data_IF_312972346005
#
_entry.id   IF_312972346005
#
_cell.length_a   1.000
_cell.length_b   1.000
_cell.length_c   1.000
_cell.angle_alpha   90.00
_cell.angle_beta   90.00
_cell.angle_gamma   90.00
#
_symmetry.space_group_name_H-M   'P 1'
#
loop_
_entity.id
_entity.type
_entity.pdbx_description
1 polymer ?
#
# COMPACT_ATOMS: atom_id res chain seq x y z
N UNK A 1 -15.73 5.75 3.75
CA UNK A 1 -14.68 4.39 3.62
C UNK A 1 -13.79 4.68 4.23
N UNK A 2 -13.40 3.19 5.28
CA UNK A 2 -12.52 3.34 5.95
C UNK A 2 -11.54 2.38 6.04
N UNK A 3 -10.15 2.92 6.09
CA UNK A 3 -9.22 1.93 5.38
C UNK A 3 -8.27 1.41 6.87
N UNK A 4 -8.20 0.25 7.00
CA UNK A 4 -7.23 -0.04 7.40
C UNK A 4 -5.69 -0.24 6.99
N UNK A 5 -4.87 0.07 8.00
CA UNK A 5 -3.22 -0.12 7.43
C UNK A 5 -2.59 -1.38 8.50
N UNK A 6 -2.03 -2.26 7.87
CA UNK A 6 -1.65 -3.63 8.89
C UNK A 6 -0.20 -3.23 8.49
N UNK A 7 0.17 -2.94 9.91
CA UNK A 7 1.83 -2.79 9.81
C UNK A 7 2.10 -1.28 10.22
N UNK A 8 2.65 -1.22 11.36
CA UNK A 8 2.79 0.30 11.72
C UNK A 8 4.29 0.70 11.80
N UNK A 9 5.02 0.09 11.13
CA UNK A 9 6.63 0.27 10.48
C UNK A 9 6.32 1.55 9.34
N UNK A 10 7.54 1.88 8.69
CA UNK A 10 7.91 2.62 7.90
C UNK A 10 6.83 3.33 6.98
N UNK A 11 6.86 2.12 6.52
CA UNK A 11 5.89 1.87 5.00
C UNK A 11 4.49 2.38 5.85
N UNK A 12 3.88 1.76 6.42
CA UNK A 12 2.47 1.45 6.94
C UNK A 12 2.20 2.71 7.77
N UNK A 13 3.12 3.37 8.66
CA UNK A 13 3.01 4.77 9.30
C UNK A 13 2.69 5.78 8.50
N UNK A 14 3.59 5.87 7.43
CA UNK A 14 4.07 6.83 5.99
C UNK A 14 2.55 7.05 5.23
N UNK A 15 2.26 5.89 5.28
CA UNK A 15 0.41 5.74 4.15
C UNK A 15 -0.51 6.28 5.63
N UNK A 16 -0.43 5.34 6.27
CA UNK A 16 -1.74 5.46 7.09
C UNK A 16 -1.66 7.12 7.88
N UNK A 17 -0.34 8.01 8.27
CA UNK A 17 -0.61 9.35 8.24
C UNK A 17 -0.90 10.25 6.90
N UNK A 18 -0.52 9.63 6.34
CA UNK A 18 -0.96 10.65 4.63
C UNK A 18 -2.26 10.70 4.57
N UNK A 19 -2.92 9.42 4.92
CA UNK A 19 -4.73 8.94 4.31
C UNK A 19 -5.15 10.15 5.38
N UNK A 20 -4.68 9.71 6.61
CA UNK A 20 -5.28 10.70 7.86
C UNK A 20 -5.31 12.38 7.77
N UNK A 21 -4.10 12.48 7.25
CA UNK A 21 -3.84 14.07 6.83
C UNK A 21 -4.67 14.69 5.71
N UNK A 22 -5.02 13.23 4.94
CA UNK A 22 -6.22 13.98 3.91
C UNK A 22 -7.07 13.95 4.23
N UNK A 23 -8.03 13.75 5.06
CA UNK A 23 -9.20 13.39 5.42
C UNK A 23 -9.78 12.41 5.70
N UNK A 24 -9.33 11.25 5.36
CA UNK A 24 -9.70 10.21 5.00
C UNK A 24 -9.78 8.96 6.68
N UNK A 25 -10.96 8.84 6.44
CA UNK A 25 -10.89 7.86 8.04
C UNK A 25 -9.90 6.37 8.18
N UNK A 26 -8.82 6.60 8.93
CA UNK A 26 -7.91 5.55 8.65
C UNK A 26 -7.82 5.36 10.07
N UNK A 27 -7.26 3.72 10.34
CA UNK A 27 -7.04 3.18 11.24
C UNK A 27 -5.41 1.88 11.12
N UNK A 28 -4.99 2.28 12.22
CA UNK A 28 -3.74 1.43 12.32
C UNK A 28 -4.34 -0.12 12.92
N UNK A 29 -3.89 -0.91 12.36
CA UNK A 29 -3.62 -2.36 13.08
C UNK A 29 -2.74 -2.82 14.06
N UNK A 30 -2.52 -2.72 14.64
CA UNK A 30 -1.23 -3.13 15.78
C UNK A 30 -1.36 -4.56 16.59
N UNK A 31 0.01 -4.81 16.70
CA UNK A 31 -0.03 -6.35 17.81
C UNK A 31 0.25 -5.40 18.98
N UNK A 32 0.19 -4.41 19.50
CA UNK A 32 0.48 -3.27 20.34
C UNK A 32 -0.45 -2.07 20.31
N UNK A 33 -2.34 -2.09 20.17
CA UNK A 33 -2.85 -1.07 20.16
C UNK A 33 -2.85 0.08 20.99
N UNK A 34 -2.15 -0.10 22.01
CA UNK A 34 -1.40 1.02 23.32
C UNK A 34 -0.61 1.89 22.93
N UNK A 35 0.25 1.41 21.73
CA UNK A 35 1.19 2.13 21.50
C UNK A 35 0.46 3.14 20.06
N UNK A 36 0.51 4.38 20.26
CA UNK A 36 -0.24 5.03 19.42
C UNK A 36 0.45 6.14 18.77
N UNK A 37 1.74 5.84 19.05
CA UNK A 37 2.97 6.77 18.26
C UNK A 37 2.79 6.94 16.90
N UNK A 38 2.54 5.68 16.52
CA UNK A 38 2.81 5.58 14.91
C UNK A 38 1.30 6.59 13.97
N UNK A 39 0.27 7.20 14.87
CA UNK A 39 -0.37 7.88 14.66
C UNK A 39 -0.32 9.40 14.06
N UNK A 40 0.75 9.87 15.20
CA UNK A 40 1.24 11.48 15.69
C UNK A 40 -0.01 12.16 15.95
N UNK A 41 0.42 13.36 14.63
CA UNK A 41 -1.11 14.29 14.96
C UNK A 41 -1.56 14.06 13.50
N UNK A 42 -1.56 12.94 13.04
CA UNK A 42 -2.28 12.71 11.51
C UNK A 42 -4.18 12.90 11.60
N UNK A 43 -4.89 12.23 12.94
CA UNK A 43 -5.78 12.22 13.07
C UNK A 43 -6.09 10.88 13.09
N UNK A 44 -5.29 9.38 12.50
CA UNK A 44 -5.66 8.37 12.49
C UNK A 44 -5.44 7.63 14.06
N UNK A 45 -6.59 6.12 14.08
CA UNK A 45 -6.60 5.97 15.07
C UNK A 45 -5.71 4.70 15.20
N UNK A 46 -5.40 3.87 16.09
CA UNK A 46 -4.55 2.51 16.15
C UNK A 46 -5.80 1.71 17.20
N UNK A 47 -5.88 0.54 16.53
CA UNK A 47 -6.66 -0.59 16.87
C UNK A 47 -6.00 -2.14 16.92
N UNK A 48 -6.31 -3.10 17.82
CA UNK A 48 -6.18 -4.36 17.32
C UNK A 48 -6.06 -4.75 16.13
N UNK A 49 -5.69 -5.44 15.61
CA UNK A 49 -5.50 -5.96 14.11
C UNK A 49 -6.78 -6.33 13.48
N UNK A 50 -7.75 -6.76 14.48
CA UNK A 50 -9.16 -7.30 14.68
C UNK A 50 -9.87 -6.17 14.37
N UNK A 51 -10.22 -5.47 15.40
CA UNK A 51 -11.11 -4.32 15.41
C UNK A 51 -10.83 -3.50 14.06
N UNK A 52 -9.31 -3.29 13.65
CA UNK A 52 -9.04 -2.58 12.66
C UNK A 52 -9.65 -2.84 11.27
N UNK A 53 -9.46 -4.46 11.12
CA UNK A 53 -10.19 -5.29 9.77
C UNK A 53 -11.81 -5.11 10.08
N UNK A 54 -12.10 -5.18 11.41
CA UNK A 54 -13.66 -5.31 11.58
C UNK A 54 -14.25 -3.64 10.88
N UNK A 55 -13.50 -2.64 11.26
CA UNK A 55 -14.56 -1.58 11.32
C UNK A 55 -14.40 -1.04 9.55
N UNK A 56 -13.06 -1.78 8.77
CA UNK A 56 -12.45 -0.93 7.58
C UNK A 56 -13.19 -2.07 6.05
N UNK A 57 -13.27 -1.00 5.22
CA UNK A 57 -13.69 -1.55 4.21
C UNK A 57 -12.28 -2.10 3.37
N UNK A 58 -11.36 -0.99 3.74
CA UNK A 58 -10.13 -1.23 2.60
C UNK A 58 -9.03 -1.68 3.77
N UNK A 59 -8.14 -2.96 3.57
CA UNK A 59 -6.95 -3.11 3.74
C UNK A 59 -5.59 -2.75 3.08
N UNK A 60 -4.79 -1.73 3.65
CA UNK A 60 -3.47 -1.91 3.29
C UNK A 60 -2.37 -2.38 4.07
N UNK A 61 -2.18 -3.79 3.43
CA UNK A 61 -0.99 -4.73 3.73
C UNK A 61 0.59 -4.08 3.54
N UNK A 62 0.97 -3.14 4.96
CA UNK A 62 2.10 -2.74 5.02
C UNK A 62 2.80 -3.36 6.02
N UNK A 63 3.11 -4.50 6.40
CA UNK A 63 3.57 -5.42 7.25
C UNK A 63 4.40 -6.78 6.56
N UNK A 64 5.92 -6.92 7.27
CA UNK A 64 6.71 -7.88 6.66
C UNK A 64 5.65 -8.92 5.82
N UNK A 65 6.41 -9.20 4.95
CA UNK A 65 5.88 -10.39 3.32
C UNK A 65 5.31 -11.72 4.39
N UNK A 66 6.44 -12.80 5.22
CA UNK A 66 6.35 -13.30 5.87
C UNK A 66 5.03 -13.43 6.44
N UNK A 67 4.48 -12.48 7.55
CA UNK A 67 3.33 -12.16 8.15
C UNK A 67 2.40 -12.17 7.15
N UNK A 68 2.25 -11.89 6.25
CA UNK A 68 0.88 -12.02 5.18
C UNK A 68 -0.02 -12.95 5.32
N UNK A 69 0.40 -14.22 4.76
CA UNK A 69 -0.24 -15.40 4.92
C UNK A 69 -0.88 -15.93 6.50
N UNK A 70 0.06 -15.64 7.30
CA UNK A 70 -1.17 -15.51 8.43
C UNK A 70 -1.99 -14.64 9.02
N UNK A 71 -1.41 -13.39 8.36
CA UNK A 71 -2.99 -12.53 8.56
C UNK A 71 -4.13 -12.66 7.85
N UNK A 72 -3.79 -13.52 6.54
CA UNK A 72 -5.14 -13.89 5.61
C UNK A 72 -5.58 -14.55 6.12
N UNK A 73 -4.79 -15.47 6.78
CA UNK A 73 -6.03 -16.62 7.35
C UNK A 73 -6.30 -16.55 8.63
N UNK A 74 -5.95 -15.69 9.43
CA UNK A 74 -6.65 -15.11 10.91
C UNK A 74 -7.77 -14.52 10.58
N UNK A 75 -8.13 -13.82 9.44
CA UNK A 75 -8.76 -12.29 9.35
C UNK A 75 -10.14 -12.64 8.34
N UNK A 76 -10.94 -12.45 8.39
CA UNK A 76 -12.69 -12.33 7.63
C UNK A 76 -12.15 -11.62 6.86
N UNK A 77 -11.28 -11.06 5.40
CA UNK A 77 -11.82 -10.15 5.05
C UNK A 77 -12.42 -10.30 3.36
N UNK A 78 -14.30 -11.06 4.06
CA UNK A 78 -15.19 -10.73 2.43
C UNK A 78 -15.35 -9.19 2.43
N UNK A 79 -15.43 -8.79 1.30
CA UNK A 79 -16.27 -7.72 0.42
C UNK A 79 -15.43 -6.43 0.86
N UNK A 80 -13.77 -6.69 1.39
CA UNK A 80 -13.14 -5.98 1.65
C UNK A 80 -11.95 -5.93 0.49
N UNK A 81 -11.63 -4.37 -0.29
CA UNK A 81 -10.32 -4.42 -0.71
C UNK A 81 -9.07 -4.55 0.15
N UNK A 82 -8.36 -5.30 -0.66
CA UNK A 82 -6.56 -5.46 0.16
C UNK A 82 -6.20 -4.77 -1.00
N UNK A 83 -5.11 -4.00 -0.72
CA UNK A 83 -4.31 -3.69 -1.42
C UNK A 83 -2.59 -4.19 -0.56
N UNK A 84 -2.35 -4.76 -1.41
CA UNK A 84 -0.73 -5.34 -1.82
C UNK A 84 0.37 -4.22 -1.89
N UNK A 85 0.74 -4.01 -0.60
CA UNK A 85 1.83 -2.94 -0.55
C UNK A 85 3.46 -3.55 -0.23
N UNK A 86 3.07 -4.59 0.14
CA UNK A 86 4.87 -5.75 0.88
C UNK A 86 5.04 -6.01 -0.38
N UNK A 87 6.07 -6.04 -0.53
CA UNK A 87 7.63 -6.95 -1.76
C UNK A 87 7.96 -7.89 -1.07
N UNK A 88 7.58 -9.44 -1.32
CA UNK A 88 8.03 -10.76 -1.25
C UNK A 88 10.10 -10.70 -2.09
N UNK A 89 10.50 -9.69 -1.03
CA UNK A 89 12.58 -9.74 -2.04
C UNK A 89 12.90 -11.06 -2.05
N UNK A 90 13.30 -11.66 -2.79
CA UNK A 90 13.82 -12.97 -3.50
C UNK A 90 13.41 -14.05 -3.18
N UNK A 91 11.88 -14.03 -3.57
CA UNK A 91 10.85 -14.55 -3.53
C UNK A 91 10.60 -14.54 -5.55
N UNK A 92 10.15 -15.75 -6.27
CA UNK A 92 10.04 -15.38 -7.64
C UNK A 92 8.34 -15.11 -7.99
N UNK A 93 8.08 -14.24 -6.83
CA UNK A 93 6.54 -13.64 -6.99
C UNK A 93 6.87 -12.66 -5.60
N UNK A 94 6.34 -11.28 -5.95
CA UNK A 94 6.85 -10.50 -5.30
C UNK A 94 5.27 -10.24 -4.37
N UNK A 95 4.63 -9.84 -4.84
CA UNK A 95 2.94 -10.38 -4.66
C UNK A 95 2.35 -11.25 -3.87
N UNK A 96 0.93 -10.81 -3.31
CA UNK A 96 0.81 -11.79 -3.00
C UNK A 96 -0.86 -12.00 -3.06
N UNK A 97 -0.87 -12.00 -4.45
CA UNK A 97 -2.14 -11.94 -5.02
C UNK A 97 -3.09 -13.69 -5.27
N UNK A 98 -1.87 -14.78 -5.19
CA UNK A 98 -1.96 -16.01 -4.97
C UNK A 98 -3.18 -16.78 -3.74
N UNK A 99 -2.10 -15.89 -2.79
CA UNK A 99 -2.26 -16.41 -1.47
C UNK A 99 -3.80 -15.54 -0.74
N UNK A 100 -3.82 -14.61 -1.36
CA UNK A 100 -5.29 -13.72 -1.22
C UNK A 100 -6.43 -14.48 -1.89
N UNK A 101 -6.32 -14.83 -2.62
CA UNK A 101 -6.88 -15.90 -3.89
C UNK A 101 -7.38 -17.03 -2.86
N UNK A 102 -6.26 -17.69 -2.23
CA UNK A 102 -6.27 -18.94 -1.49
C UNK A 102 -7.39 -18.97 0.18
N UNK A 103 -6.46 -17.85 0.94
CA UNK A 103 -6.97 -17.76 2.02
C UNK A 103 -8.05 -16.35 2.01
N UNK A 104 -8.51 -15.77 0.94
CA UNK A 104 -9.58 -14.68 1.34
C UNK A 104 -10.27 -14.83 0.16
N UNK A 105 -10.78 -15.62 -0.48
CA UNK A 105 -11.55 -15.44 -2.22
C UNK A 105 -12.16 -14.78 -2.25
N UNK A 106 -12.79 -14.71 -1.43
CA UNK A 106 -14.41 -13.66 -1.33
C UNK A 106 -13.66 -12.00 -1.16
N UNK A 107 -12.68 -11.57 -0.53
CA UNK A 107 -12.01 -10.04 -0.61
C UNK A 107 -11.41 -9.93 -2.04
N UNK A 108 -11.71 -8.66 -2.14
CA UNK A 108 -10.78 -7.85 -3.84
C UNK A 108 -9.52 -7.37 -3.42
N UNK A 109 -8.84 -7.57 -4.54
CA UNK A 109 -7.42 -7.45 -4.49
C UNK A 109 -7.04 -6.49 -5.54
N UNK A 110 -5.95 -5.45 -4.84
CA UNK A 110 -5.02 -4.69 -5.43
C UNK A 110 -3.68 -4.52 -5.24
N UNK A 111 -2.78 -4.17 -6.44
CA UNK A 111 -1.12 -3.84 -6.26
C UNK A 111 -0.81 -2.21 -6.41
N UNK A 112 -0.08 -1.65 -5.39
CA UNK A 112 -0.11 -0.51 -5.41
C UNK A 112 0.52 -0.24 -4.11
N UNK A 113 1.44 0.74 -4.19
CA UNK A 113 2.77 1.32 -3.30
C UNK A 113 3.64 0.47 -2.72
N UNK A 114 3.71 -0.44 -3.56
CA UNK A 114 5.26 -1.32 -3.67
C UNK A 114 6.56 -1.04 -4.55
N UNK A 115 6.17 -0.10 -5.52
CA UNK A 115 6.71 0.29 -6.79
C UNK A 115 7.68 1.62 -6.08
N UNK A 116 8.21 2.10 -4.92
CA UNK A 116 8.89 3.09 -4.29
C UNK A 116 9.04 2.83 -3.18
N UNK A 117 10.86 3.25 -2.76
CA UNK A 117 10.71 3.76 -1.60
C UNK A 117 10.37 4.43 -0.28
N UNK A 118 9.95 3.86 0.69
CA UNK A 118 8.93 4.86 1.55
C UNK A 118 9.52 6.66 1.94
N UNK A 119 10.43 6.62 1.63
CA UNK A 119 11.33 7.90 1.85
C UNK A 119 10.49 8.91 0.55
N UNK A 120 10.13 8.23 -0.89
CA UNK A 120 9.10 9.24 -1.34
C UNK A 120 7.86 9.12 -1.26
N UNK A 121 6.93 8.22 -0.01
CA UNK A 121 5.78 8.48 0.57
C UNK A 121 6.09 9.27 1.59
N UNK A 122 7.23 9.59 2.18
CA UNK A 122 7.07 10.88 3.39
C UNK A 122 7.66 11.95 2.71
N UNK A 123 7.99 11.68 1.57
CA UNK A 123 8.91 13.20 0.74
C UNK A 123 8.21 13.12 -0.74
N UNK A 124 7.17 13.11 -1.05
CA UNK A 124 6.26 13.04 -2.37
C UNK A 124 6.74 14.02 -3.45
N UNK A 125 7.51 15.24 -3.01
CA UNK A 125 7.58 16.12 -3.95
C UNK A 125 9.14 16.48 -4.56
N UNK A 126 8.92 16.38 -5.62
CA UNK A 126 9.99 15.93 -6.53
C UNK A 126 9.88 17.42 -7.07
N UNK A 127 10.77 18.73 -6.65
CA UNK A 127 10.63 20.11 -6.81
C UNK A 127 9.59 20.58 -7.77
N UNK A 128 8.38 20.29 -7.54
CA UNK A 128 6.91 20.58 -7.97
C UNK A 128 6.23 19.64 -8.60
N UNK A 129 7.13 18.50 -9.20
CA UNK A 129 6.55 17.24 -10.00
C UNK A 129 5.88 15.98 -9.11
N UNK A 130 4.92 15.93 -9.20
CA UNK A 130 4.09 15.13 -8.38
C UNK A 130 4.61 13.22 -9.37
N UNK A 131 5.17 12.39 -8.35
CA UNK A 131 5.30 11.28 -9.08
C UNK A 131 4.57 10.41 -9.38
N UNK A 132 4.62 9.55 -10.28
CA UNK A 132 3.74 8.73 -10.33
C UNK A 132 4.05 7.21 -9.59
N UNK A 133 2.59 6.86 -8.94
CA UNK A 133 2.32 5.61 -9.09
C UNK A 133 1.46 4.43 -9.56
N UNK A 134 2.34 3.70 -10.41
CA UNK A 134 1.42 2.34 -11.09
C UNK A 134 0.98 1.80 -9.92
N UNK A 135 -0.15 1.01 -10.62
CA UNK A 135 -1.01 -0.01 -9.69
C UNK A 135 -2.21 -0.73 -10.45
N UNK A 136 -2.34 -1.78 -10.17
CA UNK A 136 -3.49 -3.22 -10.53
C UNK A 136 -4.67 -2.98 -9.46
N UNK A 137 -5.74 -3.05 -10.41
CA UNK A 137 -7.22 -3.09 -9.24
C UNK A 137 -7.99 -3.47 -10.25
N UNK A 138 -9.62 -4.14 -9.65
CA UNK A 138 -10.60 -4.03 -10.13
C UNK A 138 -10.83 -2.63 -11.26
N UNK A 139 -12.02 -2.70 -12.10
CA UNK A 139 -12.59 -1.37 -12.30
C UNK A 139 -13.38 -0.76 -11.52
N UNK A 140 -14.35 -1.48 -10.52
CA UNK A 140 -14.58 -1.08 -9.25
C UNK A 140 -13.81 -0.61 -8.43
N UNK A 141 -12.86 -1.26 -8.05
CA UNK A 141 -11.75 -0.58 -7.20
C UNK A 141 -10.80 0.62 -7.39
N UNK A 142 -10.80 1.19 -8.60
CA UNK A 142 -9.73 1.98 -9.09
C UNK A 142 -10.01 2.83 -8.26
N UNK A 143 -11.27 3.75 -7.98
CA UNK A 143 -11.23 5.36 -7.93
C UNK A 143 -11.09 5.09 -5.96
N UNK A 144 -10.87 4.08 -5.24
CA UNK A 144 -10.49 3.78 -4.26
C UNK A 144 -9.22 4.44 -4.28
N UNK A 145 -7.93 3.51 -4.75
CA UNK A 145 -6.76 3.00 -5.08
C UNK A 145 -6.48 4.11 -5.38
N UNK A 146 -6.84 5.30 -6.51
CA UNK A 146 -6.38 6.13 -7.19
C UNK A 146 -6.89 7.29 -5.59
N UNK A 147 -7.90 7.38 -4.97
CA UNK A 147 -7.85 8.54 -3.94
C UNK A 147 -6.76 8.46 -2.98
N UNK A 148 -6.40 7.07 -2.23
CA UNK A 148 -5.68 6.73 -1.63
C UNK A 148 -4.01 7.19 -1.81
N UNK A 149 -3.60 6.81 -3.51
CA UNK A 149 -2.79 7.49 -3.95
C UNK A 149 -2.88 9.37 -3.77
N UNK A 150 -3.61 9.44 -4.14
CA UNK A 150 -3.83 10.96 -4.47
C UNK A 150 -3.16 11.58 -3.13
N UNK A 151 -4.30 11.05 -1.91
CA UNK A 151 -3.58 11.36 -0.37
C UNK A 151 -2.00 11.29 0.17
N UNK A 152 -1.46 10.57 -0.39
CA UNK A 152 -0.32 10.47 -0.43
C UNK A 152 0.68 11.60 -1.02
N UNK A 153 0.06 12.25 -1.93
CA UNK A 153 0.50 13.64 -2.84
C UNK A 153 1.40 12.89 -4.34
N UNK A 154 0.93 11.59 -4.94
CA UNK A 154 1.51 10.80 -6.03
C UNK A 154 0.17 11.25 -7.00
N UNK A 155 0.67 11.05 -8.09
CA UNK A 155 -0.23 10.67 -9.66
C UNK A 155 -0.85 9.34 -9.44
N UNK A 156 -1.77 8.41 -9.63
CA UNK A 156 -2.44 7.39 -9.61
C UNK A 156 -2.15 7.14 -11.32
N UNK A 157 -1.72 6.11 -11.49
CA UNK A 157 -1.39 5.63 -13.21
C UNK A 157 -2.04 4.10 -13.16
N UNK A 158 -3.10 3.96 -13.07
CA UNK A 158 -4.13 2.69 -13.45
C UNK A 158 -3.38 2.09 -14.72
N UNK A 159 -3.36 0.39 -14.12
CA UNK A 159 -2.81 -0.24 -15.36
C UNK A 159 -3.75 -1.44 -15.92
N UNK A 160 -5.04 -1.36 -15.47
CA UNK A 160 -6.12 -2.35 -15.56
C UNK A 160 -5.80 -3.37 -14.55
N UNK A 161 -6.68 -4.08 -14.86
CA UNK A 161 -7.22 -5.88 -13.52
C UNK A 161 -5.99 -6.56 -14.17
N UNK A 162 -5.46 -7.34 -13.19
CA UNK A 162 -4.74 -8.60 -12.94
C UNK A 162 -2.98 -8.11 -13.75
N UNK A 163 -2.79 -7.07 -13.40
CA UNK A 163 -1.42 -6.10 -14.14
C UNK A 163 -0.64 -6.29 -12.93
N UNK A 164 -0.44 -7.51 -11.87
CA UNK A 164 0.36 -7.26 -10.01
C UNK A 164 1.85 -7.37 -10.98
N UNK A 165 2.14 -8.39 -11.98
CA UNK A 165 3.32 -8.60 -12.35
C UNK A 165 3.78 -7.67 -13.57
N UNK A 166 2.83 -6.65 -13.88
CA UNK A 166 3.76 -5.48 -14.87
C UNK A 166 3.89 -4.46 -13.91
N UNK A 167 2.85 -4.22 -12.11
CA UNK A 167 3.34 -2.86 -11.16
C UNK A 167 4.58 -3.44 -10.95
N UNK A 168 4.85 -5.27 -10.15
CA UNK A 168 6.04 -5.31 -10.30
C UNK A 168 7.28 -5.11 -10.52
N UNK A 169 7.36 -5.13 -12.23
CA UNK A 169 8.10 -4.70 -13.13
C UNK A 169 8.54 -3.24 -13.02
N UNK A 170 7.73 -2.39 -12.87
CA UNK A 170 8.18 -1.49 -12.29
C UNK A 170 8.84 -1.54 -10.66
N UNK A 171 8.62 -2.36 -10.05
CA UNK A 171 9.68 -2.27 -8.43
C UNK A 171 10.70 -2.82 -9.12
N UNK A 172 10.68 -3.35 -10.31
CA UNK A 172 12.30 -3.85 -11.01
C UNK A 172 13.25 -3.07 -11.51
N UNK A 173 12.50 -2.45 -11.92
CA UNK A 173 13.01 -1.25 -13.09
C UNK A 173 13.40 -0.19 -11.49
N UNK A 174 12.74 -0.16 -10.70
CA UNK A 174 13.19 1.05 -9.62
C UNK A 174 14.71 0.65 -8.43
N UNK A 175 14.25 -0.92 -8.34
CA UNK A 175 15.62 -1.51 -7.91
C UNK A 175 16.65 -1.81 -8.50
N UNK A 176 16.66 -1.59 -9.56
CA UNK A 176 17.74 -1.52 -11.06
C UNK A 176 17.85 0.13 -11.04
N UNK A 177 17.65 0.66 -11.42
CA UNK A 177 18.43 2.78 -10.92
C UNK A 177 18.72 2.54 -9.41
N UNK A 178 17.79 2.79 -8.60
CA UNK A 178 17.80 3.36 -7.02
C UNK A 178 19.47 2.35 -6.17
N UNK A 179 19.05 0.84 -6.63
CA UNK A 179 20.19 0.11 -5.83
C UNK A 179 20.88 -0.13 -7.06
N UNK A 180 20.99 -0.98 -7.98
CA UNK A 180 21.78 -1.43 -8.74
C UNK A 180 22.45 -0.42 -9.34
N UNK A 181 22.54 0.80 -9.80
CA UNK A 181 23.25 1.70 -10.70
C UNK A 181 23.60 2.73 -9.12
N UNK A 182 23.08 2.50 -8.18
CA UNK A 182 23.46 3.84 -7.22
C UNK A 182 23.11 4.86 -7.09
N UNK A 183 21.61 5.24 -7.64
CA UNK A 183 20.86 6.40 -7.74
C UNK A 183 20.35 7.05 -6.75
N UNK A 184 20.02 6.01 -5.75
CA UNK A 184 19.70 6.51 -4.73
C UNK A 184 17.83 5.92 -4.25
N UNK A 185 17.43 5.95 -3.17
CA UNK A 185 16.41 5.93 -2.49
C UNK A 185 15.29 6.64 -2.91
N UNK A 186 15.73 7.64 -3.53
CA UNK A 186 14.87 9.46 -3.33
C UNK A 186 14.35 9.50 -4.80
N UNK A 187 14.48 8.18 -5.83
CA UNK A 187 13.67 8.14 -7.55
C UNK A 187 12.65 7.75 -7.38
N UNK A 188 11.68 8.03 -8.03
CA UNK A 188 10.69 7.92 -8.65
C UNK A 188 10.57 7.99 -10.00
N UNK A 189 9.17 7.85 -10.87
CA UNK A 189 8.83 7.94 -12.13
C UNK A 189 7.55 8.86 -12.22
N UNK A 190 7.85 9.81 -13.40
CA UNK A 190 6.77 10.36 -14.53
C UNK A 190 6.57 10.18 -15.68
N UNK A 191 5.63 9.57 -16.32
CA UNK A 191 4.80 9.16 -17.58
C UNK A 191 4.55 10.68 -18.08
N UNK A 192 4.75 10.97 -19.46
CA UNK A 192 4.77 11.94 -20.30
C UNK A 192 3.75 11.96 -21.24
N UNK A 193 2.88 12.08 -21.46
CA UNK A 193 1.80 12.62 -22.82
C UNK A 193 1.92 13.55 -23.41
N UNK A 194 1.59 13.65 -24.75
CA UNK A 194 1.90 14.26 -25.61
C UNK A 194 0.24 14.93 -26.23
#
# INVERSE_FOLDING_TARGET
>A
MTTAVIGTGFIGGTLGRAFAKAGLPTVFGSRHPEDTSVAEDSGATVATIEDAVAQADTIVLAQPSAAVEEFLKANDLAGKLVIDATNNVGAPVANHAAAVAEHAPRARYARAFNTLGGENFADPDFDGVKADLFFSATEADRAVVEQLIEAVGLRPMYLGENQQDTVDGVLRLWFALAVGQGRGRHLAFRTLTR
#
